data_IF_941267209547
#
_entry.id   IF_941267209547
#
_cell.length_a   1.000
_cell.length_b   1.000
_cell.length_c   1.000
_cell.angle_alpha   90.00
_cell.angle_beta   90.00
_cell.angle_gamma   90.00
#
_symmetry.space_group_name_H-M   'P 1'
#
loop_
_entity.id
_entity.type
_entity.pdbx_description
1 polymer ?
#
# COMPACT_ATOMS: atom_id res chain seq x y z
N UNK A 1 -8.02 6.51 11.76
CA UNK A 1 -7.34 5.75 11.47
C UNK A 1 -6.18 6.14 12.65
N UNK A 2 -6.04 4.68 13.90
CA UNK A 2 -5.09 5.19 14.69
C UNK A 2 -3.34 5.42 14.34
N UNK A 3 -2.64 6.14 14.82
CA UNK A 3 -1.30 6.48 14.24
C UNK A 3 -0.95 5.53 14.45
N UNK A 4 0.17 5.18 13.82
CA UNK A 4 1.13 3.98 14.21
C UNK A 4 2.15 4.20 15.14
N UNK A 5 1.92 3.76 16.29
CA UNK A 5 2.74 4.08 17.75
C UNK A 5 3.66 3.15 18.24
N UNK A 6 4.48 3.60 17.02
CA UNK A 6 6.07 2.44 17.47
C UNK A 6 6.27 2.91 18.32
N UNK A 7 6.69 2.25 19.50
CA UNK A 7 7.92 2.05 20.65
C UNK A 7 9.13 1.84 20.36
N UNK A 8 10.17 3.05 20.37
CA UNK A 8 11.64 2.74 20.04
C UNK A 8 12.25 2.38 21.38
N UNK A 9 13.11 1.50 21.43
CA UNK A 9 13.85 1.03 22.38
C UNK A 9 15.48 1.33 22.49
N UNK A 10 15.96 1.02 21.28
CA UNK A 10 17.36 1.61 21.28
C UNK A 10 18.39 2.47 21.23
N UNK A 11 18.86 2.64 21.27
CA UNK A 11 19.82 3.90 21.82
C UNK A 11 19.73 4.99 20.95
N UNK A 12 19.39 5.01 19.69
CA UNK A 12 18.37 5.39 18.08
C UNK A 12 17.44 5.95 18.51
N UNK A 13 16.42 5.46 19.40
CA UNK A 13 15.36 5.87 19.33
C UNK A 13 14.79 7.47 19.71
N UNK A 14 15.53 8.27 20.25
CA UNK A 14 15.24 9.59 19.91
C UNK A 14 15.37 10.16 18.64
N UNK A 15 16.49 9.94 17.78
CA UNK A 15 16.81 10.30 16.45
C UNK A 15 15.86 9.78 15.55
N UNK A 16 15.47 8.22 15.37
CA UNK A 16 14.19 8.09 14.76
C UNK A 16 13.08 8.43 14.87
N UNK A 17 12.78 8.48 16.34
CA UNK A 17 11.49 9.40 16.51
C UNK A 17 11.40 11.12 15.56
N UNK A 18 12.51 12.04 16.30
CA UNK A 18 12.66 13.04 15.68
C UNK A 18 12.59 12.73 13.62
N UNK A 19 13.26 12.22 13.00
CA UNK A 19 13.02 12.23 11.95
C UNK A 19 12.16 11.82 11.62
N UNK A 20 11.24 10.86 11.84
CA UNK A 20 9.64 10.45 11.57
C UNK A 20 8.85 11.28 11.64
N UNK A 21 9.09 12.25 12.67
CA UNK A 21 8.15 13.55 13.14
C UNK A 21 8.45 14.53 12.01
N UNK A 22 9.27 14.80 11.88
CA UNK A 22 9.80 16.01 10.35
C UNK A 22 9.77 15.56 9.00
N UNK A 23 9.36 14.14 8.73
CA UNK A 23 9.12 13.89 7.71
C UNK A 23 7.37 13.43 7.81
N UNK A 24 6.90 13.52 8.74
CA UNK A 24 5.46 13.84 8.98
C UNK A 24 4.89 14.96 8.74
N UNK A 25 5.57 15.71 9.73
CA UNK A 25 5.52 17.51 9.53
C UNK A 25 5.66 18.24 8.02
N UNK A 26 6.05 17.34 6.86
CA UNK A 26 6.63 17.84 5.74
C UNK A 26 5.22 17.45 4.98
N UNK A 27 4.56 16.58 5.69
CA UNK A 27 3.22 15.70 4.95
C UNK A 27 3.55 14.23 4.36
N UNK A 28 4.65 14.29 4.81
CA UNK A 28 5.28 12.44 4.60
C UNK A 28 4.02 11.34 5.18
N UNK A 29 3.65 10.80 4.79
CA UNK A 29 2.66 10.11 5.19
C UNK A 29 3.57 8.95 6.51
N UNK A 30 4.63 8.36 5.49
CA UNK A 30 5.43 7.55 6.48
C UNK A 30 5.65 6.64 7.23
N UNK A 31 4.73 5.56 6.57
CA UNK A 31 4.41 4.37 7.23
C UNK A 31 5.23 3.55 7.37
N UNK A 32 5.87 3.17 6.06
CA UNK A 32 6.43 2.12 5.60
C UNK A 32 8.35 2.29 6.27
N UNK A 33 8.27 3.56 5.71
CA UNK A 33 9.99 4.04 6.96
C UNK A 33 9.74 3.75 8.05
N UNK A 34 8.81 3.84 8.56
CA UNK A 34 8.54 3.84 10.10
C UNK A 34 8.88 2.48 10.25
N UNK A 35 8.00 1.68 10.16
CA UNK A 35 8.16 0.13 10.34
C UNK A 35 9.35 -0.27 10.03
N UNK A 36 10.12 -0.11 9.37
CA UNK A 36 11.88 -0.29 8.67
C UNK A 36 12.53 0.10 10.02
N UNK A 37 12.07 1.12 10.27
CA UNK A 37 12.87 2.31 11.34
C UNK A 37 12.98 1.10 12.43
N UNK A 38 11.40 0.50 12.86
CA UNK A 38 11.42 -0.20 14.31
C UNK A 38 12.08 -1.45 13.76
N UNK A 39 12.23 -2.14 12.48
CA UNK A 39 13.46 -3.22 12.35
C UNK A 39 14.59 -3.04 12.59
N UNK A 40 15.12 -1.77 12.29
CA UNK A 40 16.53 -1.24 12.80
C UNK A 40 16.79 -1.00 14.23
N UNK A 41 15.71 -0.42 14.71
CA UNK A 41 15.45 -0.65 15.98
C UNK A 41 15.74 -1.64 17.01
N UNK A 42 14.89 -2.95 16.35
CA UNK A 42 14.77 -3.99 17.31
C UNK A 42 16.07 -4.56 16.99
N UNK A 43 16.79 -4.39 15.77
CA UNK A 43 18.54 -4.96 15.92
C UNK A 43 19.29 -4.52 16.46
N UNK A 44 18.64 -3.15 16.51
CA UNK A 44 19.94 -2.36 17.69
C UNK A 44 20.05 -3.20 18.94
N UNK A 45 19.00 -3.02 19.67
CA UNK A 45 18.43 -3.57 20.61
C UNK A 45 19.06 -5.30 20.86
N UNK A 46 18.70 -5.72 20.00
CA UNK A 46 18.92 -7.44 19.58
C UNK A 46 20.80 -7.50 19.75
N UNK A 47 21.69 -6.52 19.12
CA UNK A 47 22.65 -6.52 19.39
C UNK A 47 23.72 -5.47 19.96
N UNK A 48 22.27 -5.61 21.42
CA UNK A 48 23.22 -4.54 22.15
C UNK A 48 24.10 -3.48 22.18
N UNK A 49 23.46 -2.69 20.66
CA UNK A 49 24.47 -1.13 20.68
C UNK A 49 23.84 -0.78 21.47
N UNK A 50 24.89 -0.06 22.27
CA UNK A 50 25.20 1.03 23.32
C UNK A 50 25.38 3.02 22.88
N UNK A 51 26.10 3.01 21.84
CA UNK A 51 26.77 4.35 21.27
C UNK A 51 25.75 4.57 20.03
N UNK A 52 24.76 5.55 20.38
CA UNK A 52 23.68 6.24 19.10
C UNK A 52 24.57 6.57 17.56
N UNK A 53 25.68 5.93 17.54
CA UNK A 53 26.91 6.15 16.47
C UNK A 53 26.28 5.06 15.32
N UNK A 54 25.87 5.00 13.81
CA UNK A 54 25.85 3.91 13.14
C UNK A 54 27.01 3.95 12.70
N UNK A 55 28.08 3.33 13.38
CA UNK A 55 29.70 2.58 12.88
C UNK A 55 29.45 1.59 11.57
N UNK A 56 30.49 1.41 10.60
CA UNK A 56 30.41 0.91 8.87
C UNK A 56 29.76 -0.33 9.45
N UNK A 57 30.56 -1.18 10.71
CA UNK A 57 30.35 -2.67 10.85
C UNK A 57 28.76 -2.46 11.25
N UNK A 58 28.08 -1.42 12.00
CA UNK A 58 26.57 -1.78 12.06
C UNK A 58 26.19 -1.74 10.76
N UNK A 59 26.18 -0.63 10.44
CA UNK A 59 25.72 -0.27 8.81
C UNK A 59 25.78 -2.03 7.70
N UNK A 60 27.18 -2.65 7.69
CA UNK A 60 27.70 -3.35 6.82
C UNK A 60 26.67 -5.02 7.23
N UNK A 61 26.61 -5.38 8.68
CA UNK A 61 25.94 -5.99 8.88
C UNK A 61 24.15 -5.99 8.47
N UNK A 62 23.40 -4.58 8.98
CA UNK A 62 22.62 -4.75 8.53
C UNK A 62 22.09 -4.82 7.30
N UNK A 63 22.67 -4.31 6.41
CA UNK A 63 22.97 -4.32 4.77
C UNK A 63 22.58 -5.79 4.43
N UNK A 64 23.69 -6.94 5.30
CA UNK A 64 23.47 -8.05 4.22
C UNK A 64 22.12 -8.45 4.10
N UNK A 65 22.20 -9.24 2.69
CA UNK A 65 21.40 -9.78 2.25
C UNK A 65 20.84 -11.16 2.97
N UNK A 66 19.42 -10.61 3.41
CA UNK A 66 18.75 -11.74 4.38
C UNK A 66 18.43 -13.15 3.46
N UNK A 67 18.26 -14.42 4.32
CA UNK A 67 17.40 -15.55 3.40
C UNK A 67 16.36 -15.06 3.13
N UNK A 68 15.99 -15.57 1.51
CA UNK A 68 14.66 -15.17 1.13
C UNK A 68 14.44 -13.88 0.74
N UNK A 69 15.31 -12.74 0.73
CA UNK A 69 14.98 -11.32 0.68
C UNK A 69 15.41 -10.74 -0.43
N UNK A 70 13.99 -10.49 -1.36
CA UNK A 70 14.22 -10.01 -2.81
C UNK A 70 15.50 -8.59 -2.62
N UNK A 71 16.25 -8.59 -3.69
CA UNK A 71 17.34 -7.39 -3.26
C UNK A 71 16.75 -6.09 -3.43
N UNK A 72 15.52 -5.63 -4.32
CA UNK A 72 14.74 -4.23 -4.01
C UNK A 72 14.11 -4.49 -2.55
N UNK A 73 13.98 -5.24 -1.92
CA UNK A 73 13.29 -4.63 -0.27
C UNK A 73 14.46 -4.95 0.40
N UNK A 74 15.96 -5.52 0.48
CA UNK A 74 16.84 -5.18 0.86
C UNK A 74 17.57 -3.53 0.52
N UNK A 75 17.28 -2.88 -1.08
CA UNK A 75 17.66 -1.64 -0.92
C UNK A 75 16.95 -0.61 -0.18
N UNK A 76 15.39 -1.14 -0.39
CA UNK A 76 14.33 -0.36 0.49
C UNK A 76 14.94 -0.20 1.97
N UNK A 77 15.08 -1.39 2.67
CA UNK A 77 15.68 -1.27 4.21
C UNK A 77 16.97 -0.45 4.49
N UNK A 78 17.70 -0.81 3.66
CA UNK A 78 19.10 0.16 3.75
C UNK A 78 18.65 2.06 3.38
N UNK A 79 18.53 1.90 2.35
CA UNK A 79 17.49 3.44 1.74
C UNK A 79 17.08 4.26 3.50
N UNK A 80 16.37 3.58 4.29
CA UNK A 80 15.59 4.11 5.47
C UNK A 80 16.87 4.49 6.30
N UNK A 81 17.53 3.68 6.52
CA UNK A 81 18.72 3.79 7.45
C UNK A 81 19.81 4.57 7.15
N UNK A 82 19.95 4.65 5.74
CA UNK A 82 20.70 5.98 4.99
C UNK A 82 20.37 7.04 5.44
N UNK A 83 18.67 7.44 5.13
CA UNK A 83 18.36 8.68 5.58
C UNK A 83 18.10 8.94 7.45
N UNK A 84 18.23 7.59 8.10
CA UNK A 84 18.41 8.11 9.07
C UNK A 84 19.79 8.50 9.54
N UNK A 85 20.87 7.87 8.72
CA UNK A 85 22.19 8.04 9.01
C UNK A 85 22.58 9.93 8.60
N UNK A 86 22.07 10.36 7.66
CA UNK A 86 21.79 11.72 7.04
C UNK A 86 21.39 12.39 8.07
N UNK A 87 20.25 12.39 8.54
CA UNK A 87 19.25 13.09 9.87
C UNK A 87 20.45 12.87 10.80
N UNK A 88 20.97 12.34 11.40
CA UNK A 88 21.86 12.08 12.66
C UNK A 88 23.07 12.98 11.91
N UNK A 89 23.99 12.60 10.84
CA UNK A 89 24.63 14.28 10.62
C UNK A 89 24.62 15.18 10.58
N UNK A 90 23.51 15.64 9.97
CA UNK A 90 22.77 17.00 10.21
C UNK A 90 22.80 17.41 11.36
N UNK A 91 22.39 16.62 12.59
CA UNK A 91 22.03 17.04 14.28
C UNK A 91 23.47 16.72 14.73
N UNK A 92 24.59 17.00 14.15
CA UNK A 92 26.08 16.89 14.89
C UNK A 92 26.11 15.41 15.09
N UNK A 93 25.91 14.52 15.01
CA UNK A 93 26.30 13.03 15.15
C UNK A 93 27.03 12.18 13.95
N UNK A 94 28.16 11.96 14.09
CA UNK A 94 29.01 11.05 13.75
C UNK A 94 28.02 9.56 13.66
N UNK A 95 27.97 9.73 12.03
CA UNK A 95 27.78 8.61 11.46
C UNK A 95 27.42 7.52 9.85
N UNK A 96 27.83 6.40 10.13
CA UNK A 96 28.36 6.14 8.76
C UNK A 96 26.84 5.99 7.68
N UNK A 97 27.29 6.57 6.50
CA UNK A 97 25.74 6.53 5.76
C UNK A 97 26.16 5.43 4.72
N UNK A 98 25.23 4.19 5.12
CA UNK A 98 25.38 3.25 3.95
C UNK A 98 25.48 3.38 2.48
N UNK A 99 25.87 2.63 1.79
CA UNK A 99 26.18 3.05 0.37
C UNK A 99 24.42 2.83 -0.34
N UNK A 100 23.99 3.70 -1.32
CA UNK A 100 22.69 3.00 -2.23
C UNK A 100 23.22 1.51 -2.71
N UNK A 101 22.54 0.63 -2.53
CA UNK A 101 22.13 -0.68 -3.95
C UNK A 101 21.57 -0.15 -4.91
N UNK A 102 22.57 -0.71 -5.76
CA UNK A 102 21.80 -0.31 -7.30
C UNK A 102 20.29 -1.16 -7.62
N UNK A 103 19.39 -1.28 -7.90
CA UNK A 103 18.75 -1.85 -7.85
C UNK A 103 18.65 -2.58 -9.51
N UNK A 104 18.58 -4.08 -9.73
CA UNK A 104 18.26 -4.62 -10.69
C UNK A 104 17.09 -3.88 -11.35
N UNK A 105 17.83 -3.64 -12.89
CA UNK A 105 16.62 -3.35 -13.98
C UNK A 105 15.23 -4.07 -13.67
N UNK A 106 13.73 -3.38 -13.19
CA UNK A 106 12.80 -4.21 -13.07
C UNK A 106 12.59 -4.54 -14.65
N UNK A 107 12.28 -6.14 -14.86
CA UNK A 107 11.72 -6.43 -16.00
C UNK A 107 10.44 -5.82 -16.50
N UNK A 108 10.34 -5.60 -17.84
CA UNK A 108 9.29 -4.92 -18.37
C UNK A 108 7.87 -5.52 -18.06
N UNK A 109 7.18 -4.44 -17.63
CA UNK A 109 5.35 -4.94 -17.42
C UNK A 109 5.03 -5.77 -18.72
N UNK A 110 4.43 -7.14 -18.18
CA UNK A 110 3.91 -7.63 -18.81
C UNK A 110 2.40 -6.98 -19.45
N UNK A 111 2.22 -6.61 -20.87
CA UNK A 111 1.03 -5.55 -21.19
C UNK A 111 0.23 -7.24 -21.72
N UNK A 112 -1.19 -7.06 -21.21
CA UNK A 112 -2.12 -7.86 -21.93
C UNK A 112 -2.66 -7.31 -22.96
N UNK A 113 -2.74 -8.44 -24.25
CA UNK A 113 -3.11 -8.19 -25.27
C UNK A 113 -4.54 -8.47 -25.11
N UNK A 114 -5.52 -8.14 -26.38
CA UNK A 114 -6.48 -8.03 -26.36
C UNK A 114 -7.80 -9.32 -25.77
N UNK A 115 -6.95 -10.36 -26.58
CA UNK A 115 -7.47 -11.78 -26.17
C UNK A 115 -7.25 -12.53 -25.00
N UNK A 116 -6.25 -11.92 -24.60
CA UNK A 116 -6.00 -12.50 -22.98
C UNK A 116 -6.41 -11.46 -21.76
N UNK A 117 -6.69 -10.20 -22.66
CA UNK A 117 -7.67 -9.52 -21.45
C UNK A 117 -9.30 -9.43 -21.58
N UNK A 118 -9.57 -10.43 -22.75
CA UNK A 118 -11.06 -11.21 -22.50
C UNK A 118 -11.57 -11.98 -22.30
N UNK A 119 -10.35 -13.15 -21.94
CA UNK A 119 -10.17 -14.44 -21.25
C UNK A 119 -10.05 -14.17 -19.63
N UNK A 120 -9.35 -13.25 -19.09
CA UNK A 120 -9.34 -12.70 -18.51
C UNK A 120 -10.47 -12.10 -17.88
N UNK A 121 -11.16 -11.33 -18.19
CA UNK A 121 -12.99 -10.86 -17.77
C UNK A 121 -14.06 -12.27 -17.59
N UNK A 122 -13.64 -13.44 -19.21
CA UNK A 122 -14.54 -14.76 -18.89
C UNK A 122 -14.56 -15.42 -17.86
N UNK A 123 -13.04 -15.76 -17.10
CA UNK A 123 -12.57 -16.78 -15.91
C UNK A 123 -13.09 -15.33 -14.73
N UNK A 124 -13.11 -14.53 -14.45
CA UNK A 124 -14.09 -13.48 -13.94
C UNK A 124 -15.33 -13.76 -13.47
N UNK A 125 -16.01 -13.75 -14.54
CA UNK A 125 -17.46 -13.62 -14.80
C UNK A 125 -18.12 -15.24 -14.46
N UNK A 126 -16.93 -15.98 -14.86
CA UNK A 126 -17.57 -17.76 -14.44
C UNK A 126 -17.06 -18.09 -13.22
N UNK A 127 -16.37 -16.80 -12.33
CA UNK A 127 -16.32 -17.37 -10.76
C UNK A 127 -17.07 -17.28 -9.92
N UNK A 128 -17.61 -18.64 -9.49
CA UNK A 128 -18.42 -18.70 -8.39
C UNK A 128 -17.49 -19.34 -7.54
N UNK A 129 -18.08 -18.99 -5.92
CA UNK A 129 -17.54 -19.81 -4.73
C UNK A 129 -17.74 -20.72 -4.44
N UNK A 130 -17.31 -21.98 -4.21
CA UNK A 130 -18.02 -23.05 -3.64
C UNK A 130 -17.80 -23.00 -2.39
N UNK A 131 -17.83 -22.31 -1.62
CA UNK A 131 -17.77 -22.22 0.03
C UNK A 131 -19.15 -21.68 0.40
N UNK A 132 -19.84 -22.12 1.04
CA UNK A 132 -21.30 -22.62 1.64
C UNK A 132 -21.80 -20.97 1.93
N UNK A 133 -21.20 -19.73 2.30
CA UNK A 133 -21.21 -18.54 3.11
C UNK A 133 -21.61 -17.84 1.99
N UNK A 134 -22.93 -17.09 2.22
CA UNK A 134 -22.96 -15.96 1.40
C UNK A 134 -22.53 -15.00 1.26
N UNK A 135 -21.64 -14.55 2.04
CA UNK A 135 -20.51 -13.42 1.58
C UNK A 135 -19.56 -13.76 0.61
N UNK A 136 -19.34 -15.36 0.85
CA UNK A 136 -18.14 -15.80 -0.77
C UNK A 136 -18.86 -15.46 -1.65
N UNK A 137 -20.51 -15.88 -2.36
CA UNK A 137 -21.13 -16.01 -3.23
C UNK A 137 -21.37 -14.32 -3.86
N UNK A 138 -21.49 -13.31 -2.84
CA UNK A 138 -21.60 -11.68 -2.45
C UNK A 138 -19.96 -11.29 -3.24
N UNK A 139 -19.21 -12.23 -2.70
CA UNK A 139 -17.96 -11.72 -3.33
C UNK A 139 -17.33 -12.13 -4.67
N UNK A 140 -17.55 -13.00 -5.18
CA UNK A 140 -18.25 -13.38 -6.22
C UNK A 140 -18.47 -12.25 -7.80
N UNK A 141 -19.71 -11.85 -7.04
CA UNK A 141 -20.44 -10.51 -7.70
C UNK A 141 -19.47 -9.69 -7.86
N UNK A 142 -18.96 -8.94 -6.04
CA UNK A 142 -17.85 -8.17 -6.20
C UNK A 142 -16.64 -8.26 -7.25
N UNK A 143 -16.38 -9.02 -7.37
CA UNK A 143 -14.80 -9.00 -8.25
C UNK A 143 -14.89 -9.05 -9.78
N UNK A 144 -16.64 -9.15 -10.01
CA UNK A 144 -17.30 -9.29 -11.42
C UNK A 144 -17.13 -7.18 -11.88
N UNK A 145 -17.15 -6.88 -10.86
CA UNK A 145 -17.44 -5.15 -10.88
C UNK A 145 -16.39 -4.30 -10.40
N UNK A 146 -15.61 -4.99 -9.23
CA UNK A 146 -14.12 -4.35 -9.24
C UNK A 146 -13.02 -4.42 -10.06
N UNK A 147 -13.01 -5.55 -10.63
CA UNK A 147 -11.74 -5.70 -11.74
C UNK A 147 -12.29 -4.88 -13.20
N UNK A 148 -13.81 -4.65 -12.90
CA UNK A 148 -13.97 -3.67 -14.41
C UNK A 148 -13.97 -2.55 -13.70
N UNK A 149 -14.16 -1.73 -13.08
CA UNK A 149 -13.77 -0.76 -12.21
C UNK A 149 -12.40 -0.39 -12.36
N UNK A 150 -11.37 -1.57 -11.73
CA UNK A 150 -10.14 -0.70 -11.61
C UNK A 150 -9.23 -0.40 -13.30
N UNK A 151 -9.42 -1.67 -14.00
CA UNK A 151 -9.10 -1.68 -15.65
C UNK A 151 -9.67 -0.50 -16.32
N UNK A 152 -11.13 -0.43 -16.54
CA UNK A 152 -11.98 0.25 -17.31
C UNK A 152 -11.60 1.86 -16.78
N UNK A 153 -11.18 2.04 -15.55
CA UNK A 153 -11.17 3.57 -14.68
C UNK A 153 -10.01 3.77 -14.56
N UNK A 154 -8.59 3.10 -14.55
CA UNK A 154 -7.41 3.04 -14.22
C UNK A 154 -6.95 2.89 -12.86
N UNK A 155 -8.13 2.66 -11.81
CA UNK A 155 -7.92 3.03 -10.65
C UNK A 155 -6.79 1.86 -9.94
N UNK A 156 -6.10 2.38 -8.59
CA UNK A 156 -4.99 1.67 -8.20
C UNK A 156 -6.23 0.60 -7.27
N UNK A 157 -5.76 -0.80 -6.96
CA UNK A 157 -6.24 -1.54 -5.83
C UNK A 157 -6.46 -1.19 -4.56
N UNK A 158 -5.64 -0.39 -4.00
CA UNK A 158 -6.24 0.65 -2.61
C UNK A 158 -7.36 1.61 -3.13
N UNK A 159 -7.51 2.27 -4.06
CA UNK A 159 -8.70 3.65 -4.45
C UNK A 159 -9.70 2.65 -4.33
N UNK A 160 -9.85 1.53 -6.04
CA UNK A 160 -11.32 0.77 -5.59
C UNK A 160 -11.78 0.23 -4.02
N UNK A 161 -10.66 -0.36 -3.76
CA UNK A 161 -11.05 -1.02 -2.25
C UNK A 161 -11.50 0.33 -1.00
N UNK A 162 -11.35 1.21 -1.31
CA UNK A 162 -11.62 2.57 -0.86
C UNK A 162 -12.23 3.60 -0.81
N UNK A 163 -13.41 3.46 -2.15
CA UNK A 163 -14.31 3.92 -2.85
C UNK A 163 -15.53 3.42 -2.13
N UNK A 164 -16.03 4.88 -1.60
CA UNK A 164 -17.56 4.65 -0.77
C UNK A 164 -18.93 4.84 -2.11
N UNK A 165 -20.06 4.86 -1.20
CA UNK A 165 -20.76 4.76 -2.30
C UNK A 165 -21.28 6.04 -2.58
N UNK A 166 -20.79 7.04 -1.74
CA UNK A 166 -21.19 8.56 -1.86
C UNK A 166 -20.30 9.10 -2.32
N UNK A 167 -18.89 8.37 -3.08
CA UNK A 167 -18.02 9.10 -3.97
C UNK A 167 -18.25 8.43 -5.11
N UNK A 168 -19.82 7.76 -5.34
CA UNK A 168 -19.91 7.05 -6.77
C UNK A 168 -21.03 7.61 -7.50
N UNK A 169 -21.13 8.52 -8.15
CA UNK A 169 -22.13 9.52 -9.27
C UNK A 169 -22.85 8.61 -10.21
N UNK A 170 -23.98 7.70 -10.33
CA UNK A 170 -24.17 6.90 -11.11
C UNK A 170 -24.92 7.56 -12.29
N UNK A 171 -25.27 8.77 -11.66
CA UNK A 171 -26.64 9.48 -12.66
C UNK A 171 -25.62 10.36 -13.73
N UNK A 172 -24.21 11.04 -13.52
CA UNK A 172 -23.05 11.70 -13.86
C UNK A 172 -22.28 10.92 -14.71
N UNK A 173 -21.99 9.74 -14.70
CA UNK A 173 -21.06 8.29 -14.10
C UNK A 173 -19.95 9.30 -13.71
N UNK A 174 -19.58 9.32 -12.96
CA UNK A 174 -18.39 10.06 -12.24
C UNK A 174 -17.84 9.20 -10.73
N UNK A 175 -16.57 8.83 -10.79
CA UNK A 175 -15.79 8.71 -9.65
C UNK A 175 -15.08 9.68 -8.75
N UNK A 176 -15.60 9.90 -7.68
CA UNK A 176 -14.54 10.69 -6.82
C UNK A 176 -13.78 10.22 -6.42
N UNK A 177 -12.63 10.17 -6.94
CA UNK A 177 -11.21 9.33 -5.62
C UNK A 177 -10.65 10.65 -4.87
N UNK A 178 -10.57 9.98 -3.87
CA UNK A 178 -10.30 10.84 -2.43
C UNK A 178 -9.06 9.99 -1.79
N UNK A 179 -8.17 10.90 -1.43
CA UNK A 179 -6.77 10.42 -0.46
C UNK A 179 -5.63 9.89 -2.24
N UNK A 180 -5.63 9.66 -3.00
CA UNK A 180 -4.45 9.25 -3.79
C UNK A 180 -3.48 9.14 -3.58
N UNK A 181 -2.71 8.42 -3.91
CA UNK A 181 -0.92 8.22 -3.82
C UNK A 181 -0.35 9.74 -3.96
N UNK A 182 0.11 10.72 -3.24
CA UNK A 182 0.64 11.82 -4.17
C UNK A 182 -0.42 13.00 -2.90
N UNK A 183 -1.60 12.57 -2.55
CA UNK A 183 -2.62 13.87 -1.39
C UNK A 183 -3.02 14.70 -2.72
N UNK A 184 -3.48 14.09 -3.61
CA UNK A 184 -4.55 14.90 -4.66
C UNK A 184 -5.62 14.06 -4.61
N UNK A 185 -7.49 14.64 -4.73
CA UNK A 185 -8.44 13.97 -5.27
C UNK A 185 -8.49 14.19 -6.57
N UNK A 186 -9.10 13.29 -7.53
CA UNK A 186 -9.51 13.72 -9.01
C UNK A 186 -10.83 13.25 -9.17
N UNK A 187 -11.40 13.33 -9.86
CA UNK A 187 -12.76 12.49 -10.29
C UNK A 187 -12.01 11.81 -11.93
N UNK A 188 -12.52 10.74 -12.07
CA UNK A 188 -12.24 9.71 -12.98
C UNK A 188 -13.73 9.46 -13.76
N UNK A 189 -13.92 9.40 -15.59
CA UNK A 189 -15.24 8.85 -15.93
C UNK A 189 -15.43 7.56 -15.56
N UNK A 190 -16.65 6.97 -15.53
CA UNK A 190 -16.89 5.77 -15.61
C UNK A 190 -17.86 5.04 -16.84
N UNK A 191 -17.38 4.54 -17.83
CA UNK A 191 -18.28 4.29 -19.06
C UNK A 191 -19.84 3.97 -18.89
N UNK A 192 -20.42 4.19 -19.58
CA UNK A 192 -21.99 3.83 -19.46
C UNK A 192 -22.20 2.07 -19.10
N UNK A 193 -21.50 1.59 -20.34
CA UNK A 193 -21.62 0.06 -20.08
C UNK A 193 -21.60 -0.27 -18.16
N UNK A 194 -20.45 0.15 -17.92
CA UNK A 194 -20.10 -0.10 -16.37
C UNK A 194 -20.84 0.68 -15.46
N UNK A 195 -21.30 2.16 -15.69
CA UNK A 195 -22.49 2.29 -15.07
C UNK A 195 -23.27 1.75 -14.66
N UNK A 196 -24.21 0.71 -15.80
CA UNK A 196 -25.11 0.29 -15.66
C UNK A 196 -25.23 -1.09 -14.97
N UNK A 197 -23.62 -1.56 -14.65
CA UNK A 197 -23.66 -2.99 -14.70
C UNK A 197 -23.32 -2.25 -12.84
N UNK A 198 -22.59 -1.37 -12.04
CA UNK A 198 -22.68 -0.31 -10.84
C UNK A 198 -24.19 -0.38 -10.16
N UNK A 199 -24.91 0.32 -10.84
CA UNK A 199 -26.44 0.03 -10.78
C UNK A 199 -27.04 -0.82 -10.16
N UNK A 200 -27.03 -1.81 -11.55
CA UNK A 200 -27.40 -3.46 -11.03
C UNK A 200 -26.71 -4.01 -9.71
N UNK A 201 -25.17 -4.04 -9.83
CA UNK A 201 -24.61 -4.13 -8.54
C UNK A 201 -24.81 -3.92 -7.32
N UNK A 202 -25.59 -2.32 -7.32
CA UNK A 202 -25.45 -2.06 -5.94
C UNK A 202 -27.59 -2.38 -5.10
N UNK A 203 -28.10 -2.80 -6.76
CA UNK A 203 -29.47 -2.99 -6.04
C UNK A 203 -29.15 -4.39 -5.87
N UNK A 204 -28.32 -5.30 -6.58
CA UNK A 204 -27.91 -6.61 -5.81
C UNK A 204 -27.55 -6.59 -4.68
N UNK A 205 -26.66 -6.05 -3.87
CA UNK A 205 -25.89 -6.04 -2.80
C UNK A 205 -27.42 -5.61 -1.38
N UNK A 206 -28.39 -4.38 -2.07
CA UNK A 206 -29.31 -4.17 -1.55
C UNK A 206 -30.13 -5.06 -1.19
N UNK A 207 -30.66 -5.52 -2.33
CA UNK A 207 -32.13 -6.68 -2.62
C UNK A 207 -31.92 -8.18 -1.84
N UNK A 208 -31.00 -8.77 -2.52
CA UNK A 208 -30.23 -9.96 -2.27
C UNK A 208 -29.17 -10.12 -1.17
N UNK A 209 -28.28 -9.17 -0.46
CA UNK A 209 -27.61 -9.65 0.24
C UNK A 209 -27.64 -8.37 1.28
N UNK A 210 -28.91 -8.08 1.30
CA UNK A 210 -29.43 -7.26 2.27
C UNK A 210 -27.97 -6.18 3.14
N UNK A 211 -27.40 -5.92 2.40
CA UNK A 211 -25.88 -5.23 2.88
C UNK A 211 -25.77 -3.37 2.80
N UNK A 212 -25.82 -3.25 3.79
CA UNK A 212 -25.74 -1.92 4.09
C UNK A 212 -24.18 -1.41 4.45
N UNK A 213 -23.37 -0.37 3.77
CA UNK A 213 -22.07 -0.35 3.92
C UNK A 213 -21.95 0.95 2.97
N UNK A 214 -20.92 1.77 3.47
CA UNK A 214 -20.41 3.04 3.63
C UNK A 214 -19.71 2.95 1.99
N UNK A 215 -18.95 1.58 1.97
CA UNK A 215 -17.71 1.04 0.99
C UNK A 215 -18.95 0.59 -0.22
N UNK A 216 -18.04 1.04 -1.16
CA UNK A 216 -19.15 0.51 -2.63
C UNK A 216 -18.71 -0.72 -2.57
N UNK A 217 -17.40 -1.28 -2.72
CA UNK A 217 -16.97 -2.77 -2.49
C UNK A 217 -16.97 -2.93 -0.78
N UNK A 218 -17.87 -3.62 -0.61
CA UNK A 218 -17.73 -3.95 1.10
C UNK A 218 -16.97 -5.01 1.59
N UNK A 219 -15.96 -4.70 2.17
CA UNK A 219 -14.80 -6.18 3.04
C UNK A 219 -15.97 -7.18 3.59
N UNK A 220 -15.09 -8.12 3.71
CA UNK A 220 -15.93 -9.38 4.39
C UNK A 220 -15.79 -8.81 5.65
N UNK A 221 -16.80 -8.87 6.25
CA UNK A 221 -17.09 -9.64 7.33
C UNK A 221 -17.35 -10.24 8.17
#
# INVERSE_FOLDING_TARGET
>A
MMPDNFVFESCFAPYIQSLIAEKRQAGFRYRTAAHRLKQFDRFCTENKIASPCISKEIADQWCLLRDGEAPATQAGRVSVVRQLSLYMQASGIESYIPRNFAHKAKPAAYVLDAAEVKSLFEQIDAYQSVHPCEAFHRLALEYRILFRVIFCCGLRVSEARKLRVVDVDLKQGILKITQAKGGGDRLVYLPEELRILCADYLEILQTQYHTVSEWFFPARN
#
